data_IF_248565421134
#
_entry.id   IF_248565421134
#
_cell.length_a   1.000
_cell.length_b   1.000
_cell.length_c   1.000
_cell.angle_alpha   90.00
_cell.angle_beta   90.00
_cell.angle_gamma   90.00
#
_symmetry.space_group_name_H-M   'P 1'
#
loop_
_entity.id
_entity.type
_entity.pdbx_description
1 polymer ?
#
# COMPACT_ATOMS: atom_id res chain seq x y z
N UNK A 1 12.53 8.21 -13.90
CA UNK A 1 11.72 7.15 -14.43
C UNK A 1 10.40 6.25 -13.62
N UNK A 2 9.32 6.16 -13.54
CA UNK A 2 8.13 5.58 -13.14
C UNK A 2 7.74 4.27 -13.90
N UNK A 3 7.21 3.24 -13.29
CA UNK A 3 6.71 2.17 -13.56
C UNK A 3 5.88 2.57 -14.87
N UNK A 4 5.20 2.00 -15.50
CA UNK A 4 4.39 1.86 -16.76
C UNK A 4 4.08 3.65 -16.70
N UNK A 5 4.80 4.32 -16.92
CA UNK A 5 4.90 5.73 -17.18
C UNK A 5 4.32 6.06 -18.74
N UNK A 6 4.68 5.31 -19.37
CA UNK A 6 4.12 5.43 -21.14
C UNK A 6 2.73 5.50 -21.38
N UNK A 7 2.26 4.45 -19.99
CA UNK A 7 0.37 4.58 -20.37
C UNK A 7 -0.43 6.09 -20.66
N UNK A 8 0.17 6.62 -19.83
CA UNK A 8 -0.38 8.01 -19.72
C UNK A 8 0.47 9.09 -20.20
N UNK A 9 0.11 9.84 -20.96
CA UNK A 9 0.83 10.92 -22.26
C UNK A 9 0.26 11.93 -21.48
N UNK A 10 -0.07 12.29 -20.23
CA UNK A 10 -0.54 13.59 -20.25
C UNK A 10 0.93 14.34 -19.53
N UNK A 11 0.96 15.87 -19.89
CA UNK A 11 2.09 16.81 -19.43
C UNK A 11 3.11 16.40 -18.01
N UNK A 12 2.08 16.32 -17.23
CA UNK A 12 2.54 16.44 -15.81
C UNK A 12 2.31 15.16 -14.56
N UNK A 13 1.26 14.11 -15.32
CA UNK A 13 1.20 12.84 -14.41
C UNK A 13 2.56 12.59 -13.86
N UNK A 14 3.70 12.53 -14.31
CA UNK A 14 5.03 11.67 -13.87
C UNK A 14 4.93 12.77 -12.51
N UNK A 15 4.98 14.04 -12.83
CA UNK A 15 5.85 14.76 -11.98
C UNK A 15 4.49 14.75 -10.46
N UNK A 16 3.36 14.96 -11.05
CA UNK A 16 2.23 15.12 -10.16
C UNK A 16 2.16 13.66 -8.88
N UNK A 17 2.39 12.62 -9.72
CA UNK A 17 3.08 11.15 -8.82
C UNK A 17 3.32 11.38 -7.36
N UNK A 18 4.69 12.06 -8.51
CA UNK A 18 6.08 11.79 -7.07
C UNK A 18 5.90 13.08 -6.21
N UNK A 19 4.77 13.86 -6.68
CA UNK A 19 4.39 15.10 -5.76
C UNK A 19 3.75 14.27 -4.43
N UNK A 20 2.60 13.89 -5.16
CA UNK A 20 1.75 13.31 -4.27
C UNK A 20 2.32 11.94 -3.49
N UNK A 21 3.16 11.57 -4.04
CA UNK A 21 4.13 10.43 -3.14
C UNK A 21 4.82 10.87 -2.17
N UNK A 22 5.08 12.09 -2.46
CA UNK A 22 6.35 12.67 -1.65
C UNK A 22 5.40 13.28 -0.04
N UNK A 23 3.99 13.95 -0.62
CA UNK A 23 3.67 14.30 0.60
C UNK A 23 2.69 13.33 1.09
N UNK A 24 2.67 12.11 0.65
CA UNK A 24 1.80 10.66 1.22
C UNK A 24 3.14 10.03 1.98
N UNK A 25 4.12 10.56 1.81
CA UNK A 25 5.54 9.74 2.17
C UNK A 25 5.66 8.18 1.83
N UNK A 26 5.10 7.84 0.49
CA UNK A 26 5.24 7.06 0.40
C UNK A 26 5.97 6.47 -1.04
N UNK A 27 6.45 5.64 -1.83
CA UNK A 27 7.44 5.26 -3.59
C UNK A 27 6.69 5.45 -4.21
N UNK A 28 6.81 6.72 -5.34
CA UNK A 28 5.94 6.21 -6.04
C UNK A 28 5.65 5.50 -6.63
N UNK A 29 6.51 4.30 -7.35
CA UNK A 29 6.72 3.60 -7.75
C UNK A 29 5.22 2.33 -7.09
N UNK A 30 5.32 2.28 -5.61
CA UNK A 30 4.36 1.92 -5.39
C UNK A 30 2.94 2.45 -5.73
N UNK A 31 2.86 3.44 -5.92
CA UNK A 31 1.60 4.30 -5.82
C UNK A 31 1.33 4.05 -7.75
N UNK A 32 1.93 3.58 -8.26
CA UNK A 32 1.90 3.47 -9.87
C UNK A 32 1.95 1.86 -10.25
N UNK A 33 2.08 1.35 -9.30
CA UNK A 33 1.85 -0.09 -9.15
C UNK A 33 0.11 -0.44 -8.79
N UNK A 34 -0.29 0.07 -7.66
CA UNK A 34 -1.39 0.13 -6.92
C UNK A 34 -2.65 0.71 -8.27
N UNK A 35 -2.34 1.73 -8.39
CA UNK A 35 -2.79 2.26 -9.91
C UNK A 35 -2.77 1.31 -11.12
N UNK A 36 -1.82 0.95 -11.69
CA UNK A 36 -2.34 -0.09 -12.52
C UNK A 36 -2.66 -1.35 -12.28
N UNK A 37 -2.56 -1.68 -10.71
CA UNK A 37 -3.35 -3.19 -10.42
C UNK A 37 -4.83 -2.89 -10.85
N UNK A 38 -5.33 -1.65 -9.79
CA UNK A 38 -6.96 -1.45 -9.66
C UNK A 38 -7.22 -1.21 -11.50
N UNK A 39 -6.41 -0.24 -12.16
CA UNK A 39 -7.22 0.21 -13.23
C UNK A 39 -6.78 0.01 -14.68
N UNK A 40 -5.28 -0.80 -14.37
CA UNK A 40 -4.58 -0.71 -15.58
C UNK A 40 -3.60 0.56 -15.91
N UNK A 41 -4.04 1.91 -14.84
CA UNK A 41 -4.05 3.30 -15.08
C UNK A 41 -4.73 4.05 -15.71
N UNK A 42 -6.17 3.13 -15.83
CA UNK A 42 -7.23 3.98 -16.71
C UNK A 42 -8.33 4.80 -16.01
N UNK A 43 -7.79 6.18 -16.13
CA UNK A 43 -8.90 6.98 -15.37
C UNK A 43 -10.56 6.84 -15.31
N UNK A 44 -10.61 6.04 -16.67
CA UNK A 44 -12.13 6.34 -16.77
C UNK A 44 -12.46 4.45 -16.77
N UNK A 45 -11.89 4.01 -16.18
CA UNK A 45 -12.42 2.59 -15.86
C UNK A 45 -13.41 2.60 -14.92
N UNK A 46 -14.31 1.50 -14.98
CA UNK A 46 -15.18 1.51 -13.92
C UNK A 46 -15.97 -0.18 -13.88
N UNK A 47 -15.63 -0.97 -13.00
CA UNK A 47 -15.79 -2.01 -12.54
C UNK A 47 -18.08 -1.57 -12.91
N UNK A 48 -18.64 -2.96 -13.35
CA UNK A 48 -20.01 -2.74 -13.99
C UNK A 48 -20.33 -3.21 -12.74
N UNK A 49 -20.18 -4.17 -11.50
CA UNK A 49 -20.68 -4.78 -10.79
C UNK A 49 -20.85 -4.09 -9.30
N UNK A 50 -19.65 -3.37 -8.96
CA UNK A 50 -19.56 -2.29 -7.89
C UNK A 50 -19.91 -0.74 -8.23
N UNK A 51 -19.42 -0.29 -9.47
CA UNK A 51 -19.67 1.14 -9.51
C UNK A 51 -17.82 1.48 -9.31
N UNK A 52 -17.03 1.22 -8.90
CA UNK A 52 -15.76 1.37 -8.59
C UNK A 52 -15.59 2.11 -9.68
N UNK A 53 -14.89 3.34 -9.58
CA UNK A 53 -14.19 4.02 -10.84
C UNK A 53 -12.62 4.96 -10.58
N UNK A 54 -11.80 4.73 -11.60
CA UNK A 54 -10.58 5.27 -11.79
C UNK A 54 -9.54 5.04 -11.55
N UNK A 55 -8.25 5.41 -11.45
CA UNK A 55 -7.33 5.09 -11.15
C UNK A 55 -6.86 3.95 -10.42
N UNK A 56 -7.67 4.38 -8.93
CA UNK A 56 -7.59 3.25 -7.85
C UNK A 56 -8.76 2.47 -7.65
N UNK A 57 -9.84 2.29 -8.51
CA UNK A 57 -11.39 1.98 -8.07
C UNK A 57 -12.02 2.58 -6.82
N UNK A 58 -12.44 4.34 -7.39
CA UNK A 58 -13.01 4.58 -5.75
C UNK A 58 -14.51 4.02 -5.90
N UNK A 59 -14.62 3.59 -4.67
CA UNK A 59 -16.06 3.19 -4.21
C UNK A 59 -17.10 4.13 -4.33
N UNK A 60 -18.79 4.25 -5.08
CA UNK A 60 -19.78 5.43 -5.07
C UNK A 60 -19.47 6.15 -3.27
N UNK A 61 -19.52 5.66 -2.85
CA UNK A 61 -19.46 5.87 -1.28
C UNK A 61 -18.31 6.55 -1.10
N UNK A 62 -17.58 6.32 -0.95
CA UNK A 62 -15.67 7.25 -0.80
C UNK A 62 -15.64 8.16 -1.84
N UNK A 63 -16.26 8.27 -3.40
CA UNK A 63 -16.39 9.21 -4.46
C UNK A 63 -17.28 10.70 -3.57
N UNK A 64 -18.31 10.19 -3.00
CA UNK A 64 -19.12 11.24 -2.56
C UNK A 64 -18.66 11.34 -0.68
N UNK A 65 -17.62 10.76 0.20
CA UNK A 65 -17.06 11.56 0.64
C UNK A 65 -16.06 12.41 0.56
N UNK A 66 -15.69 12.15 -0.79
CA UNK A 66 -14.42 12.96 -0.96
C UNK A 66 -15.00 14.61 -1.83
N UNK A 67 -15.94 14.66 -1.77
CA UNK A 67 -16.71 15.31 -2.50
C UNK A 67 -17.35 15.48 -3.91
N UNK A 68 -16.88 14.23 -4.43
CA UNK A 68 -16.78 14.19 -6.43
C UNK A 68 -17.80 12.96 -6.30
N UNK A 69 -18.31 12.88 -7.33
CA UNK A 69 -18.95 11.30 -7.71
C UNK A 69 -17.96 10.88 -8.71
N UNK A 70 -18.48 9.47 -8.74
CA UNK A 70 -17.89 8.35 -9.91
C UNK A 70 -18.01 8.85 -11.29
N UNK A 71 -19.30 9.32 -11.38
CA UNK A 71 -19.47 9.80 -12.77
C UNK A 71 -18.49 11.30 -13.01
N UNK A 72 -18.51 12.00 -12.24
CA UNK A 72 -17.23 12.80 -12.36
C UNK A 72 -16.21 12.70 -12.63
N UNK A 73 -15.53 11.45 -11.45
CA UNK A 73 -14.14 10.65 -11.66
C UNK A 73 -13.83 10.42 -13.12
N UNK A 74 -14.71 9.81 -13.74
CA UNK A 74 -14.64 9.08 -14.73
C UNK A 74 -14.34 9.79 -15.83
N UNK A 75 -14.72 11.39 -16.04
CA UNK A 75 -14.64 12.29 -16.88
C UNK A 75 -13.15 13.33 -16.59
N UNK A 76 -12.61 12.65 -15.54
CA UNK A 76 -11.42 13.50 -15.13
C UNK A 76 -10.24 12.79 -15.67
N UNK A 77 -9.36 13.29 -16.06
CA UNK A 77 -7.96 12.98 -16.70
C UNK A 77 -7.52 12.53 -15.12
N UNK A 78 -6.25 11.49 -15.99
CA UNK A 78 -5.43 10.78 -14.95
C UNK A 78 -4.87 11.69 -13.45
N UNK A 79 -4.43 12.79 -14.24
CA UNK A 79 -3.50 13.69 -13.29
C UNK A 79 -4.61 14.60 -12.35
N UNK A 80 -6.25 14.88 -13.13
CA UNK A 80 -7.17 15.83 -11.66
C UNK A 80 -7.09 14.79 -11.10
N UNK A 81 -7.20 12.87 -11.10
CA UNK A 81 -7.82 11.96 -10.26
C UNK A 81 -6.61 11.82 -9.05
N UNK A 82 -5.41 11.81 -9.65
CA UNK A 82 -4.39 11.46 -8.36
C UNK A 82 -4.23 12.86 -6.81
N UNK A 83 -5.33 14.08 -7.46
CA UNK A 83 -5.78 14.96 -6.25
C UNK A 83 -6.77 14.47 -5.20
N UNK A 84 -7.40 13.56 -5.71
CA UNK A 84 -8.79 12.65 -5.37
C UNK A 84 -8.02 11.57 -4.71
N UNK A 85 -6.90 11.00 -5.18
CA UNK A 85 -5.75 9.78 -4.65
C UNK A 85 -5.24 10.01 -3.62
N UNK A 86 -4.49 11.37 -3.18
CA UNK A 86 -3.97 12.62 -2.14
C UNK A 86 -5.00 12.56 -1.21
N UNK A 87 -6.29 12.78 -1.32
CA UNK A 87 -7.01 12.99 -0.59
C UNK A 87 -7.58 11.73 0.08
N UNK A 88 -7.93 10.74 -0.48
CA UNK A 88 -7.91 9.27 0.12
C UNK A 88 -6.87 9.05 0.68
N UNK A 89 -5.23 8.89 0.63
CA UNK A 89 -4.69 8.29 1.00
C UNK A 89 -3.81 9.27 1.91
N UNK A 90 -4.68 10.73 2.36
CA UNK A 90 -4.25 11.38 3.08
C UNK A 90 -4.00 11.10 4.38
N UNK A 91 -4.95 10.03 5.43
CA UNK A 91 -5.05 9.56 6.51
C UNK A 91 -4.06 8.81 7.01
N UNK A 92 -3.65 8.21 6.40
CA UNK A 92 -2.65 7.20 6.01
C UNK A 92 -1.24 7.27 5.81
N UNK A 93 -0.65 9.35 5.39
CA UNK A 93 0.57 9.47 5.13
C UNK A 93 1.63 8.99 6.43
N UNK A 94 2.74 8.75 5.90
CA UNK A 94 3.56 8.27 7.31
C UNK A 94 3.66 6.88 8.26
N UNK A 95 2.16 6.34 7.50
CA UNK A 95 2.51 5.41 7.88
C UNK A 95 2.24 3.85 7.56
N UNK A 96 2.25 4.22 5.99
CA UNK A 96 2.36 2.88 5.05
C UNK A 96 3.99 2.74 4.95
N UNK A 97 4.20 1.64 5.47
CA UNK A 97 5.76 0.93 5.55
C UNK A 97 6.11 -0.17 4.21
N UNK A 98 4.98 -0.24 3.64
CA UNK A 98 5.73 -1.42 2.28
C UNK A 98 4.71 -0.88 1.55
N UNK A 99 4.88 -1.67 -0.03
CA UNK A 99 3.83 -1.64 -0.86
C UNK A 99 2.55 -2.04 -0.31
N UNK A 100 2.65 -3.43 0.23
CA UNK A 100 1.06 -4.25 0.93
C UNK A 100 0.49 -3.18 1.66
N UNK A 101 1.22 -2.45 2.78
CA UNK A 101 0.39 -1.58 3.37
C UNK A 101 0.03 -0.26 2.48
N UNK A 102 0.34 0.06 1.53
CA UNK A 102 -0.23 0.88 0.76
C UNK A 102 -1.41 0.37 -0.40
N UNK A 103 -0.85 -1.17 -0.42
CA UNK A 103 -2.26 -1.62 -1.69
C UNK A 103 -3.49 -1.93 -0.83
N UNK A 104 -3.61 -2.47 0.92
CA UNK A 104 -4.26 -2.83 2.19
C UNK A 104 -4.97 -1.28 1.84
N UNK A 105 -4.66 -0.35 2.17
CA UNK A 105 -5.04 1.40 1.97
C UNK A 105 -5.66 1.48 0.84
N UNK A 106 -5.96 0.87 0.06
CA UNK A 106 -7.14 0.82 -1.11
C UNK A 106 -7.94 -0.39 -0.92
N UNK A 107 -7.48 -1.03 -1.19
CA UNK A 107 -8.36 -2.34 -1.42
C UNK A 107 -8.86 -2.89 -0.15
N UNK A 108 -8.71 -2.66 1.06
CA UNK A 108 -9.10 -3.07 2.25
C UNK A 108 -8.81 -2.60 3.76
N UNK A 109 -9.16 -1.58 4.19
CA UNK A 109 -8.04 -0.51 4.98
C UNK A 109 -7.98 -1.40 6.08
N UNK A 110 -9.18 -2.04 6.74
CA UNK A 110 -9.14 -2.29 8.24
C UNK A 110 -7.88 -4.14 8.22
N UNK A 111 -7.59 -3.77 6.74
CA UNK A 111 -6.18 -4.87 7.17
C UNK A 111 -5.08 -4.23 7.82
N UNK A 112 -4.81 -3.04 7.47
CA UNK A 112 -3.55 -2.22 8.02
C UNK A 112 -3.84 -2.71 10.30
N UNK A 113 -4.43 -2.92 10.64
CA UNK A 113 -5.04 -3.09 11.71
C UNK A 113 -4.60 -4.53 12.40
N UNK A 114 -4.78 -5.55 11.33
CA UNK A 114 -5.00 -6.77 11.77
C UNK A 114 -3.12 -7.79 11.67
N UNK A 115 -3.04 -8.60 12.31
CA UNK A 115 -1.68 -9.82 12.33
C UNK A 115 -2.05 -10.51 10.71
N UNK A 116 -0.60 -10.96 10.51
CA UNK A 116 -0.07 -11.08 9.19
C UNK A 116 -1.15 -12.63 8.69
N UNK A 117 -1.22 -13.22 10.51
CA UNK A 117 -2.57 -14.27 9.96
C UNK A 117 -3.87 -14.11 10.07
N UNK A 118 -4.12 -13.02 10.12
CA UNK A 118 -5.51 -12.56 9.80
C UNK A 118 -6.16 -12.50 8.85
N UNK A 119 -7.61 -12.73 9.12
CA UNK A 119 -8.87 -12.84 7.78
C UNK A 119 -8.97 -11.91 7.23
N UNK A 120 -9.64 -11.24 6.90
CA UNK A 120 -9.97 -10.13 6.08
C UNK A 120 -11.68 -10.30 6.40
N UNK A 121 -12.06 -9.69 7.08
CA UNK A 121 -13.50 -9.19 7.40
C UNK A 121 -13.71 -8.57 8.37
N UNK A 122 -14.85 -7.21 8.02
CA UNK A 122 -15.34 -6.41 9.43
C UNK A 122 -16.73 -6.97 9.91
N UNK A 123 -17.21 -6.47 11.02
CA UNK A 123 -18.37 -6.28 11.33
C UNK A 123 -19.55 -6.20 10.29
N UNK A 124 -20.08 -5.64 9.60
CA UNK A 124 -20.50 -5.73 8.13
C UNK A 124 -20.30 -6.60 6.64
N UNK A 125 -18.61 -6.95 6.90
CA UNK A 125 -18.65 -7.90 5.64
C UNK A 125 -17.61 -9.04 6.19
N UNK A 126 -18.16 -10.27 5.69
CA UNK A 126 -18.19 -11.64 5.57
C UNK A 126 -17.00 -11.99 4.81
N UNK A 127 -16.06 -12.95 5.76
CA UNK A 127 -14.86 -13.52 4.75
C UNK A 127 -15.19 -13.93 3.93
N UNK A 128 -16.55 -14.72 3.83
CA UNK A 128 -16.89 -15.43 2.54
C UNK A 128 -17.45 -14.36 1.20
N UNK A 129 -17.90 -13.55 1.66
CA UNK A 129 -17.90 -12.62 0.61
C UNK A 129 -16.92 -11.90 -0.03
N UNK A 130 -15.64 -11.63 1.15
CA UNK A 130 -14.78 -11.36 0.45
C UNK A 130 -13.34 -12.31 -0.58
N UNK A 131 -13.42 -13.36 -0.31
CA UNK A 131 -12.68 -14.54 -0.88
C UNK A 131 -13.75 -14.61 -2.33
N UNK A 132 -15.30 -14.31 -2.54
CA UNK A 132 -15.41 -14.85 -3.35
C UNK A 132 -15.80 -13.69 -4.72
N UNK A 133 -15.80 -12.27 -4.13
CA UNK A 133 -15.48 -11.19 -5.10
C UNK A 133 -14.11 -10.92 -5.38
N UNK A 134 -12.90 -11.58 -4.70
CA UNK A 134 -11.62 -11.52 -4.74
C UNK A 134 -10.76 -12.85 -5.14
N UNK A 135 -11.48 -13.73 -5.68
CA UNK A 135 -11.08 -15.23 -6.11
C UNK A 135 -9.42 -15.04 -6.58
N UNK A 136 -8.59 -14.44 -6.88
CA UNK A 136 -7.19 -13.95 -7.41
C UNK A 136 -6.83 -14.06 -5.69
N UNK A 137 -7.06 -13.50 -4.73
CA UNK A 137 -6.24 -13.76 -3.36
C UNK A 137 -6.70 -15.02 -2.42
N UNK A 138 -7.82 -15.80 -2.50
CA UNK A 138 -8.28 -16.69 -1.99
C UNK A 138 -7.36 -18.17 -3.06
N UNK A 139 -5.97 -18.08 -2.58
CA UNK A 139 -4.93 -19.24 -3.29
C UNK A 139 -5.07 -20.54 -2.57
N UNK A 140 -5.78 -20.94 -1.72
CA UNK A 140 -6.09 -22.26 -1.11
C UNK A 140 -7.30 -22.52 -1.36
N UNK A 141 -8.30 -21.56 -2.03
CA UNK A 141 -9.76 -22.33 -2.51
C UNK A 141 -10.25 -22.37 -0.98
N UNK A 142 -10.11 -22.16 -0.20
CA UNK A 142 -11.25 -22.14 1.34
C UNK A 142 -12.12 -21.51 1.51
N UNK A 143 -12.49 -20.03 1.17
CA UNK A 143 -13.39 -19.36 1.27
C UNK A 143 -12.87 -18.49 1.75
N UNK A 144 -11.86 -18.07 1.93
CA UNK A 144 -11.52 -16.86 3.29
C UNK A 144 -9.82 -16.14 2.58
N UNK A 145 -9.90 -15.15 2.74
CA UNK A 145 -8.51 -15.12 2.67
C UNK A 145 -8.01 -14.28 3.71
N UNK A 146 -6.58 -14.06 4.34
CA UNK A 146 -5.59 -14.04 4.85
C UNK A 146 -4.51 -12.96 4.27
N UNK A 147 -4.19 -11.88 5.25
CA UNK A 147 -3.22 -10.81 4.94
C UNK A 147 -2.34 -11.53 4.54
N UNK A 148 -1.67 -12.03 4.38
CA UNK A 148 -0.71 -13.01 4.03
C UNK A 148 -0.82 -13.25 2.52
N UNK A 149 -1.65 -14.26 2.37
CA UNK A 149 -1.98 -14.63 1.34
C UNK A 149 -1.66 -13.65 -0.17
N UNK A 150 -2.59 -12.13 0.14
CA UNK A 150 -2.11 -10.83 -0.58
C UNK A 150 -0.67 -10.64 -0.31
N UNK A 151 -0.02 -10.74 0.79
CA UNK A 151 1.03 -10.54 0.33
C UNK A 151 2.22 -11.24 -0.64
N UNK A 152 2.02 -12.94 0.13
CA UNK A 152 2.57 -13.89 -1.25
C UNK A 152 2.12 -13.38 -1.95
N UNK A 153 0.97 -13.54 -2.82
CA UNK A 153 0.60 -12.70 -4.06
C UNK A 153 1.47 -11.88 -4.69
N UNK A 154 1.14 -10.63 -4.10
CA UNK A 154 1.97 -9.60 -4.56
C UNK A 154 3.66 -9.90 -4.88
N UNK A 155 4.28 -10.66 -3.93
CA UNK A 155 5.80 -10.98 -4.09
C UNK A 155 5.63 -11.10 -5.23
N UNK A 156 4.65 -12.36 -5.29
CA UNK A 156 5.44 -13.26 -6.78
C UNK A 156 5.04 -12.62 -8.14
N UNK A 157 3.82 -11.45 -7.69
CA UNK A 157 3.47 -10.17 -8.87
C UNK A 157 4.71 -9.45 -9.10
N UNK A 158 5.10 -8.96 -8.23
CA UNK A 158 5.79 -7.85 -8.49
C UNK A 158 7.27 -8.66 -9.47
N UNK A 159 7.75 -9.42 -8.74
CA UNK A 159 8.76 -10.06 -9.16
C UNK A 159 8.80 -10.30 -10.63
N UNK A 160 7.47 -11.08 -10.90
CA UNK A 160 6.93 -11.12 -12.02
C UNK A 160 6.79 -10.00 -13.25
N UNK A 161 6.57 -8.60 -12.48
CA UNK A 161 6.23 -7.84 -13.72
C UNK A 161 6.69 -6.85 -13.40
N UNK A 162 7.84 -6.64 -12.44
CA UNK A 162 8.19 -5.12 -12.32
C UNK A 162 9.71 -5.73 -12.66
N UNK A 163 10.44 -4.57 -13.44
CA UNK A 163 11.57 -4.96 -13.69
C UNK A 163 12.51 -4.94 -12.94
N UNK A 164 13.91 -5.28 -12.93
CA UNK A 164 15.14 -6.67 -11.98
C UNK A 164 15.11 -5.02 -11.36
N UNK A 165 16.05 -3.90 -12.20
CA UNK A 165 16.36 -2.50 -11.74
C UNK A 165 15.35 -1.95 -10.67
N UNK A 166 14.02 -2.37 -10.93
CA UNK A 166 13.01 -1.39 -9.63
C UNK A 166 12.55 -2.42 -9.00
N UNK A 167 12.81 -3.64 -8.56
CA UNK A 167 12.44 -4.39 -7.65
C UNK A 167 12.96 -4.35 -6.73
N UNK A 168 14.31 -3.37 -5.94
CA UNK A 168 14.38 -2.82 -4.79
C UNK A 168 13.83 -1.61 -4.18
N UNK A 169 12.94 -1.28 -5.06
CA UNK A 169 12.56 -0.16 -4.57
C UNK A 169 11.25 -0.51 -4.05
N UNK A 170 10.36 -2.02 -3.81
CA UNK A 170 9.59 -2.86 -3.57
C UNK A 170 9.87 -3.25 -1.72
N UNK A 171 10.97 -3.24 -1.68
CA UNK A 171 11.43 -3.38 -0.04
C UNK A 171 10.75 -2.53 0.95
N UNK A 172 10.61 -3.25 2.28
CA UNK A 172 9.46 -2.21 3.20
C UNK A 172 10.37 -1.46 3.58
N UNK A 173 10.18 -0.45 3.81
CA UNK A 173 10.86 0.71 5.03
C UNK A 173 11.55 -0.06 5.77
N UNK A 174 12.79 0.29 6.32
CA UNK A 174 13.42 -0.31 7.22
C UNK A 174 12.62 0.09 8.66
N UNK A 175 12.02 -0.94 9.55
CA UNK A 175 11.46 -0.57 10.45
C UNK A 175 11.73 0.73 11.01
N UNK A 176 11.16 1.60 11.85
CA UNK A 176 11.95 2.60 12.50
C UNK A 176 11.71 1.81 14.00
N UNK A 177 13.23 1.25 14.12
CA UNK A 177 13.14 0.30 15.37
C UNK A 177 12.91 1.83 16.50
N UNK A 178 12.37 1.98 17.52
CA UNK A 178 12.26 2.48 18.14
C UNK A 178 13.62 2.07 18.93
N UNK A 179 14.59 3.18 19.15
CA UNK A 179 16.12 3.26 19.21
C UNK A 179 16.59 2.40 20.73
N UNK A 180 15.43 1.17 20.74
CA UNK A 180 15.52 0.42 22.19
C UNK A 180 16.60 -1.08 21.48
N UNK A 181 16.93 -0.85 20.59
CA UNK A 181 17.86 -2.32 19.93
C UNK A 181 19.07 -1.55 20.03
N UNK A 182 19.66 -0.15 19.82
CA UNK A 182 21.06 0.63 19.74
C UNK A 182 21.06 1.31 21.10
N UNK A 183 20.02 1.20 22.22
CA UNK A 183 20.31 1.81 23.52
C UNK A 183 20.61 0.44 23.82
N UNK A 184 19.51 -0.63 24.10
CA UNK A 184 20.01 -2.32 24.96
C UNK A 184 21.49 -2.52 24.24
N UNK A 185 21.92 -2.27 23.43
CA UNK A 185 23.22 -2.68 23.08
C UNK A 185 24.79 -1.99 23.98
N UNK A 186 24.25 -0.78 23.82
CA UNK A 186 24.78 0.47 24.55
C UNK A 186 25.15 0.35 26.02
N UNK A 187 24.08 0.20 26.70
CA UNK A 187 23.61 -0.46 28.09
C UNK A 187 24.00 -1.68 28.41
N UNK A 188 24.03 -3.05 27.35
CA UNK A 188 24.98 -4.14 27.77
C UNK A 188 26.07 -3.96 27.84
N UNK A 189 26.82 -3.49 26.93
CA UNK A 189 28.03 -3.06 26.70
C UNK A 189 28.85 -2.13 27.87
N UNK A 190 28.05 -0.71 28.63
CA UNK A 190 28.37 -0.66 29.53
C UNK A 190 28.37 -0.74 30.92
N UNK A 191 27.64 -1.94 31.26
CA UNK A 191 27.59 -2.94 32.33
C UNK A 191 28.67 -3.59 32.25
N UNK A 192 28.85 -4.19 31.15
CA UNK A 192 30.01 -5.54 30.84
C UNK A 192 31.24 -4.54 31.37
N UNK A 193 31.35 -3.22 30.93
CA UNK A 193 32.72 -2.57 31.07
C UNK A 193 32.85 -2.51 32.83
N UNK A 194 31.97 -1.61 33.30
CA UNK A 194 31.96 -1.56 34.41
C UNK A 194 32.58 -2.61 35.49
N UNK A 195 31.69 -4.32 35.05
CA UNK A 195 31.85 -5.42 35.48
C UNK A 195 33.10 -5.49 35.64
N UNK A 196 34.01 -5.58 34.39
CA UNK A 196 34.94 -5.87 34.05
C UNK A 196 36.09 -5.24 35.02
N UNK A 197 35.82 -3.78 34.84
CA UNK A 197 36.39 -2.92 36.15
C UNK A 197 36.93 -2.96 37.39
N UNK A 198 35.66 -3.47 37.89
CA UNK A 198 35.52 -4.10 38.98
C UNK A 198 36.25 -5.06 39.38
N UNK A 199 36.32 -5.94 38.64
CA UNK A 199 37.10 -7.47 38.61
C UNK A 199 38.63 -6.88 38.53
N UNK A 200 39.42 -5.71 38.28
CA UNK A 200 40.90 -5.45 37.91
C UNK A 200 40.76 -4.85 39.57
N UNK A 201 39.81 -4.34 40.24
CA UNK A 201 40.39 -3.30 41.70
C UNK A 201 40.13 -4.11 43.02
N UNK A 202 39.49 -5.40 42.87
CA UNK A 202 39.88 -6.43 44.09
C UNK A 202 40.59 -7.97 43.64
#
# INVERSE_FOLDING_TARGET
>A
MLLFQSKIQEPIFVETVKEVSNRLSINPNWLMLVMYFESGLRPSAVNSSTGATGLIQFMPATAAGLGTSTAALKNMSATAQLYYVERYLKPFAGKLNSFTDLYFAVFFPAALGINRTGILKTQSLKASTIARQNPVFDTNKNGEIKKNEIIVFFNAYIKKIVPTEYQSKFKSKPMKHLGTIQAALLVIVAVIAVLLAVRQYN
#
